data_IF_977813160365
#
_entry.id   IF_977813160365
#
_cell.length_a   1.000
_cell.length_b   1.000
_cell.length_c   1.000
_cell.angle_alpha   90.00
_cell.angle_beta   90.00
_cell.angle_gamma   90.00
#
_symmetry.space_group_name_H-M   'P 1'
#
loop_
_entity.id
_entity.type
_entity.pdbx_description
1 polymer ?
#
# COMPACT_ATOMS: atom_id res chain seq x y z
N UNK A 1 38.46 34.27 66.93
CA UNK A 1 37.47 35.20 67.96
C UNK A 1 38.35 35.89 69.55
N UNK A 2 39.25 36.45 69.19
CA UNK A 2 40.30 37.25 70.00
C UNK A 2 40.34 38.71 69.09
N UNK A 3 39.82 38.83 68.24
CA UNK A 3 39.79 40.34 67.47
C UNK A 3 38.57 41.16 67.71
N UNK A 4 37.62 40.20 68.32
CA UNK A 4 36.21 41.08 69.08
C UNK A 4 36.93 41.63 70.26
N UNK A 5 37.09 41.46 70.90
CA UNK A 5 37.48 41.54 72.45
C UNK A 5 38.12 42.96 72.43
N UNK A 6 39.20 42.96 71.79
CA UNK A 6 40.31 43.99 71.98
C UNK A 6 39.78 45.58 71.24
N UNK A 7 38.80 45.04 69.57
CA UNK A 7 38.09 46.50 69.43
C UNK A 7 37.16 46.57 70.73
N UNK A 8 36.52 46.21 71.35
CA UNK A 8 35.40 46.47 72.50
C UNK A 8 36.12 47.09 73.32
N UNK A 9 37.38 47.23 73.83
CA UNK A 9 38.00 47.39 74.63
C UNK A 9 38.48 48.92 74.67
N UNK A 10 39.17 49.13 73.18
CA UNK A 10 39.64 50.50 72.79
C UNK A 10 38.33 51.51 72.69
N UNK A 11 37.08 50.86 72.01
CA UNK A 11 35.66 51.82 72.21
C UNK A 11 35.63 52.66 73.50
N UNK A 12 35.67 51.19 74.33
CA UNK A 12 35.33 51.71 75.92
C UNK A 12 36.01 53.14 76.67
N UNK A 13 37.46 53.37 76.30
CA UNK A 13 38.58 54.20 76.99
C UNK A 13 38.02 55.66 75.86
N UNK A 14 37.90 55.49 74.55
CA UNK A 14 37.49 56.40 73.85
C UNK A 14 35.93 57.34 73.98
N UNK A 15 35.28 56.14 74.25
CA UNK A 15 34.16 56.93 74.81
C UNK A 15 34.02 57.79 76.19
N UNK A 16 35.03 58.00 76.90
CA UNK A 16 35.16 58.93 78.09
C UNK A 16 36.11 60.25 77.71
N UNK A 17 37.09 60.24 76.27
CA UNK A 17 37.40 61.73 75.84
C UNK A 17 36.48 62.24 75.10
N UNK A 18 36.42 61.58 73.84
CA UNK A 18 35.19 62.35 73.06
C UNK A 18 34.03 61.72 72.44
N UNK A 19 32.88 61.65 73.39
CA UNK A 19 31.49 60.60 72.63
C UNK A 19 31.44 61.32 71.95
N UNK A 20 30.99 62.61 71.37
CA UNK A 20 30.27 63.05 70.32
C UNK A 20 30.89 62.75 69.03
N UNK A 21 32.43 62.93 69.13
CA UNK A 21 33.07 62.29 67.52
C UNK A 21 32.94 61.08 67.08
N UNK A 22 32.72 59.89 68.32
CA UNK A 22 32.33 58.43 68.21
C UNK A 22 31.71 58.02 68.20
N UNK A 23 30.39 58.94 68.49
CA UNK A 23 28.98 58.62 67.85
C UNK A 23 28.55 59.09 66.26
N UNK A 24 29.22 59.92 66.29
CA UNK A 24 29.28 60.58 64.55
C UNK A 24 30.02 59.56 63.46
N UNK A 25 30.98 59.11 64.08
CA UNK A 25 31.72 57.87 63.81
C UNK A 25 31.35 56.36 62.88
N UNK A 26 30.48 56.24 64.41
CA UNK A 26 29.34 55.01 64.41
C UNK A 26 28.03 55.22 64.07
N UNK A 27 27.72 56.42 63.73
CA UNK A 27 26.44 56.81 62.69
C UNK A 27 26.82 56.90 61.32
N UNK A 28 27.96 57.33 61.00
CA UNK A 28 28.90 57.21 59.56
C UNK A 28 28.77 55.58 59.27
N UNK A 29 29.74 54.90 59.95
CA UNK A 29 29.72 53.30 59.86
C UNK A 29 28.04 52.73 59.75
N UNK A 30 26.89 53.05 60.53
CA UNK A 30 25.70 52.36 60.31
C UNK A 30 25.36 53.04 59.21
N UNK A 31 25.13 54.32 58.60
CA UNK A 31 25.02 54.39 57.54
C UNK A 31 25.43 53.80 56.27
N UNK A 32 26.49 53.79 55.88
CA UNK A 32 27.66 52.90 55.45
C UNK A 32 27.38 51.50 55.13
N UNK A 33 26.88 50.68 56.63
CA UNK A 33 26.68 49.20 56.04
C UNK A 33 25.06 49.46 55.80
N UNK A 34 24.07 49.91 56.07
CA UNK A 34 23.04 50.14 55.68
C UNK A 34 22.70 50.24 54.34
N UNK A 35 24.14 51.40 53.47
CA UNK A 35 23.57 51.60 52.14
C UNK A 35 24.11 50.34 51.35
N UNK A 36 25.46 49.07 51.67
CA UNK A 36 26.47 48.15 51.57
C UNK A 36 24.80 47.46 51.47
N UNK A 37 23.92 47.01 52.74
CA UNK A 37 23.15 45.88 52.89
C UNK A 37 22.28 46.48 51.60
N UNK A 38 21.55 47.39 51.75
CA UNK A 38 20.56 48.18 50.49
C UNK A 38 21.06 47.47 48.90
N UNK A 39 21.92 47.43 48.79
CA UNK A 39 22.68 47.67 47.47
C UNK A 39 22.62 45.47 47.52
N UNK A 40 23.65 44.99 48.05
CA UNK A 40 23.28 43.99 48.63
C UNK A 40 21.72 43.26 48.03
N UNK A 41 20.84 44.14 49.40
CA UNK A 41 19.07 43.17 49.03
C UNK A 41 18.66 43.71 47.37
N UNK A 42 19.22 44.81 46.24
CA UNK A 42 18.52 45.52 45.60
C UNK A 42 19.55 44.45 44.64
N UNK A 43 20.39 43.86 44.53
CA UNK A 43 21.62 42.92 43.74
C UNK A 43 20.81 41.58 43.56
N UNK A 44 20.37 41.09 45.19
CA UNK A 44 19.98 39.67 45.11
C UNK A 44 18.52 39.86 44.63
N UNK A 45 17.37 41.07 44.73
CA UNK A 45 16.28 41.12 44.34
C UNK A 45 15.98 40.62 43.01
N UNK A 46 17.32 41.52 42.04
CA UNK A 46 17.50 41.68 40.46
C UNK A 46 17.33 39.98 39.94
N UNK A 47 18.69 39.23 40.89
CA UNK A 47 19.02 38.09 40.32
C UNK A 47 17.55 37.30 40.52
N UNK A 48 16.38 37.62 41.22
CA UNK A 48 15.45 36.75 41.94
C UNK A 48 14.45 37.06 40.72
N UNK A 49 14.39 37.82 40.09
CA UNK A 49 13.35 38.52 39.70
C UNK A 49 13.58 37.95 37.36
N UNK A 50 15.17 37.51 37.51
CA UNK A 50 15.90 37.43 36.76
C UNK A 50 15.52 35.65 36.42
N UNK A 51 15.89 35.27 37.46
CA UNK A 51 15.58 33.69 37.76
C UNK A 51 14.16 33.68 37.42
N UNK A 52 13.23 34.23 38.03
CA UNK A 52 12.21 33.92 38.07
C UNK A 52 11.60 33.73 36.69
N UNK A 53 11.82 34.83 35.85
CA UNK A 53 11.34 35.03 34.17
C UNK A 53 12.12 34.27 33.10
N UNK A 54 13.38 33.45 34.12
CA UNK A 54 13.96 32.42 33.05
C UNK A 54 12.99 30.80 33.21
N UNK A 55 12.46 30.82 34.56
CA UNK A 55 11.98 29.58 35.19
C UNK A 55 10.46 29.52 34.07
N UNK A 56 9.83 30.40 34.18
CA UNK A 56 8.13 30.79 33.18
C UNK A 56 8.82 30.96 32.51
N UNK A 57 9.99 31.12 31.20
CA UNK A 57 10.26 30.13 29.53
C UNK A 57 10.37 29.12 29.88
N UNK A 58 11.31 28.52 30.79
CA UNK A 58 11.33 27.05 30.60
C UNK A 58 10.28 26.44 30.92
N UNK A 59 9.54 26.92 31.75
CA UNK A 59 7.94 26.14 32.13
C UNK A 59 7.12 26.18 30.62
N UNK A 60 6.87 27.33 30.16
CA UNK A 60 6.33 27.25 28.50
C UNK A 60 6.77 26.48 27.64
N UNK A 61 8.26 26.48 27.39
CA UNK A 61 8.79 25.60 26.52
C UNK A 61 8.89 24.33 27.03
N UNK A 62 8.61 23.83 28.22
CA UNK A 62 8.34 22.70 28.42
C UNK A 62 7.09 22.24 27.99
N UNK A 63 6.05 23.09 28.53
CA UNK A 63 4.78 22.76 27.71
C UNK A 63 4.79 22.98 26.11
N UNK A 64 5.30 23.88 25.82
CA UNK A 64 5.05 23.15 24.18
C UNK A 64 5.63 22.16 23.40
N UNK A 65 6.90 21.58 24.16
CA UNK A 65 7.68 20.47 23.64
C UNK A 65 6.71 19.22 24.47
N UNK A 66 5.98 18.81 25.20
CA UNK A 66 5.34 18.29 25.95
C UNK A 66 4.32 17.85 24.65
N UNK A 67 3.37 18.98 24.23
CA UNK A 67 2.34 18.79 23.28
C UNK A 67 2.53 18.38 22.32
N UNK A 68 4.03 19.05 21.36
CA UNK A 68 5.12 18.30 20.76
C UNK A 68 4.64 17.12 20.74
N UNK A 69 5.03 16.76 21.28
CA UNK A 69 5.49 15.02 21.86
C UNK A 69 4.56 13.96 21.71
N UNK A 70 3.29 14.81 22.69
CA UNK A 70 1.81 14.15 22.44
C UNK A 70 1.15 13.88 21.14
N UNK A 71 1.55 14.83 20.20
CA UNK A 71 1.07 14.89 19.60
C UNK A 71 1.70 13.60 17.80
N UNK A 72 2.83 13.79 18.14
CA UNK A 72 3.85 13.08 17.66
C UNK A 72 3.60 11.25 18.02
N UNK A 73 3.41 11.25 19.16
CA UNK A 73 2.81 10.17 19.37
C UNK A 73 1.30 9.52 19.14
N UNK A 74 0.67 10.52 18.93
CA UNK A 74 -0.62 10.26 18.51
C UNK A 74 -0.61 10.06 17.13
N UNK A 75 -0.06 10.71 16.25
CA UNK A 75 0.54 10.40 14.55
C UNK A 75 0.60 9.23 14.82
N UNK A 76 1.90 8.73 15.28
CA UNK A 76 2.67 7.51 15.05
C UNK A 76 1.82 6.28 15.32
N UNK A 77 0.78 6.65 16.36
CA UNK A 77 -0.02 5.81 16.38
C UNK A 77 -1.49 5.15 15.91
N UNK A 78 -1.80 6.35 14.79
CA UNK A 78 -2.35 6.13 13.99
C UNK A 78 -1.85 5.44 12.58
N UNK A 79 -0.58 6.04 11.87
CA UNK A 79 0.67 5.08 11.00
C UNK A 79 0.75 3.92 11.29
N UNK A 80 0.75 3.38 12.28
CA UNK A 80 1.22 1.94 12.84
C UNK A 80 -0.17 1.34 12.90
N UNK A 81 -1.05 1.69 13.06
CA UNK A 81 -2.75 1.43 12.82
C UNK A 81 -2.40 1.21 11.33
N UNK A 82 -2.66 1.98 10.22
CA UNK A 82 -2.77 1.80 9.13
C UNK A 82 -2.09 0.67 8.35
N UNK A 83 -0.33 0.75 9.06
CA UNK A 83 -0.20 -0.11 8.78
C UNK A 83 -0.22 -1.53 8.89
N UNK A 84 -0.77 -1.54 10.42
CA UNK A 84 -1.84 -3.33 10.37
C UNK A 84 -2.60 -4.15 9.45
N UNK A 85 -3.21 -2.26 9.44
CA UNK A 85 -4.47 -2.71 8.39
C UNK A 85 -3.83 -2.50 7.12
N UNK A 86 -3.12 -2.60 6.32
CA UNK A 86 -2.65 -2.45 4.87
C UNK A 86 -1.43 -3.77 4.96
N UNK A 87 -0.87 -4.27 5.97
CA UNK A 87 -0.29 -5.68 6.32
C UNK A 87 -1.74 -6.53 6.46
N UNK A 88 -2.47 -6.67 6.75
CA UNK A 88 -3.71 -7.44 6.77
C UNK A 88 -4.68 -7.32 5.84
N UNK A 89 -4.60 -6.33 4.91
CA UNK A 89 -5.17 -6.57 3.24
C UNK A 89 -3.75 -7.25 2.11
N UNK A 90 -2.64 -6.74 2.74
CA UNK A 90 -2.35 -7.41 1.67
C UNK A 90 -1.91 -8.91 2.03
N UNK A 91 -1.74 -9.77 3.55
CA UNK A 91 -2.12 -11.12 3.48
C UNK A 91 -3.38 -11.23 2.82
N UNK A 92 -4.56 -10.78 3.01
CA UNK A 92 -5.96 -11.05 2.39
C UNK A 92 -5.96 -11.70 0.96
N UNK A 93 -5.04 -10.68 0.22
CA UNK A 93 -4.51 -10.67 -1.35
C UNK A 93 -3.70 -11.62 -1.56
N UNK A 94 -2.59 -12.04 -1.30
CA UNK A 94 -1.65 -13.03 -1.35
C UNK A 94 -3.01 -14.55 -1.00
N UNK A 95 -3.35 -14.66 0.24
CA UNK A 95 -4.63 -16.03 0.41
C UNK A 95 -5.15 -16.03 -0.97
N UNK A 96 -5.80 -14.91 -1.34
CA UNK A 96 -6.78 -14.80 -2.92
C UNK A 96 -6.31 -14.99 -3.77
N UNK A 97 -5.19 -14.81 -3.80
CA UNK A 97 -4.26 -15.33 -5.34
C UNK A 97 -3.58 -16.61 -5.16
N UNK A 98 -3.33 -16.87 -4.00
CA UNK A 98 -3.16 -18.59 -3.75
C UNK A 98 -3.91 -19.47 -3.94
N UNK A 99 -5.73 -18.46 -3.52
CA UNK A 99 -6.54 -19.92 -4.18
C UNK A 99 -6.87 -19.38 -5.56
N UNK A 100 -6.98 -18.88 -6.25
CA UNK A 100 -7.21 -18.58 -7.42
C UNK A 100 -6.26 -18.71 -8.29
N UNK A 101 -4.72 -19.09 -7.86
CA UNK A 101 -3.87 -20.53 -8.40
C UNK A 101 -3.91 -21.37 -8.62
N UNK A 102 -4.82 -21.82 -7.58
CA UNK A 102 -5.26 -23.52 -6.87
C UNK A 102 -6.17 -24.02 -8.13
N UNK A 103 -7.57 -22.83 -8.04
CA UNK A 103 -8.52 -23.07 -8.71
C UNK A 103 -7.94 -22.81 -10.76
N UNK A 104 -6.59 -22.15 -11.12
CA UNK A 104 -6.59 -22.05 -12.45
C UNK A 104 -5.78 -23.53 -12.65
N UNK A 105 -4.88 -24.28 -11.71
CA UNK A 105 -4.08 -25.62 -11.63
C UNK A 105 -5.18 -26.32 -11.73
N UNK A 106 -6.14 -26.42 -11.19
CA UNK A 106 -7.30 -27.36 -11.08
C UNK A 106 -8.25 -27.45 -12.29
N UNK A 107 -8.47 -26.16 -13.17
CA UNK A 107 -8.81 -26.10 -14.68
C UNK A 107 -8.22 -26.31 -15.70
N UNK A 108 -6.76 -26.38 -15.50
CA UNK A 108 -5.78 -27.05 -16.23
C UNK A 108 -5.99 -28.63 -15.73
N UNK A 109 -5.96 -29.29 -15.24
CA UNK A 109 -6.12 -30.40 -15.24
C UNK A 109 -7.27 -31.14 -15.66
N UNK A 110 -8.59 -30.63 -15.32
CA UNK A 110 -9.60 -31.05 -16.40
C UNK A 110 -9.58 -30.75 -17.44
N UNK A 111 -8.90 -29.93 -18.18
CA UNK A 111 -8.85 -29.58 -19.06
C UNK A 111 -7.86 -30.26 -20.36
N UNK A 112 -6.91 -30.83 -19.18
CA UNK A 112 -6.36 -31.88 -19.93
C UNK A 112 -7.04 -33.15 -20.22
N UNK A 113 -8.01 -33.33 -18.92
CA UNK A 113 -8.09 -34.84 -18.92
C UNK A 113 -9.26 -34.87 -20.09
N UNK A 114 -10.28 -33.46 -20.10
CA UNK A 114 -11.07 -33.72 -21.79
C UNK A 114 -10.28 -33.72 -22.56
N UNK A 115 -9.19 -33.00 -23.03
CA UNK A 115 -8.83 -33.23 -24.12
C UNK A 115 -7.86 -34.67 -24.34
N UNK A 116 -7.54 -35.33 -23.60
CA UNK A 116 -6.62 -36.56 -23.22
C UNK A 116 -8.08 -37.72 -23.50
N UNK A 117 -9.28 -37.14 -23.18
CA UNK A 117 -10.40 -38.10 -23.54
C UNK A 117 -11.19 -37.86 -24.77
N UNK A 118 -10.62 -36.82 -25.37
CA UNK A 118 -11.48 -36.65 -26.77
C UNK A 118 -11.24 -37.39 -27.88
N UNK A 119 -11.61 -38.45 -28.60
CA UNK A 119 -11.23 -39.31 -29.38
C UNK A 119 -11.16 -38.33 -30.91
N UNK A 120 -11.88 -37.01 -31.02
CA UNK A 120 -11.95 -36.74 -31.99
C UNK A 120 -10.35 -35.92 -32.62
N UNK A 121 -9.57 -36.06 -31.50
CA UNK A 121 -7.87 -35.92 -31.94
C UNK A 121 -7.51 -36.72 -32.91
N UNK A 122 -8.31 -37.56 -33.21
CA UNK A 122 -7.94 -38.44 -34.40
C UNK A 122 -7.75 -37.40 -35.47
N UNK A 123 -7.05 -37.55 -36.07
CA UNK A 123 -7.04 -36.49 -36.91
C UNK A 123 -7.58 -36.55 -38.50
N UNK A 124 -8.31 -35.68 -38.58
CA UNK A 124 -9.37 -36.19 -40.02
C UNK A 124 -8.66 -35.91 -41.13
N UNK A 125 -9.12 -37.52 -41.51
CA UNK A 125 -8.28 -37.97 -42.70
C UNK A 125 -8.58 -36.72 -43.92
N UNK A 126 -7.60 -36.54 -44.69
CA UNK A 126 -8.16 -35.55 -46.22
C UNK A 126 -9.31 -36.20 -46.70
N UNK A 127 -9.28 -37.28 -46.80
CA UNK A 127 -10.40 -37.39 -47.56
C UNK A 127 -12.02 -37.27 -46.74
N UNK A 128 -12.14 -37.41 -45.53
CA UNK A 128 -13.14 -36.70 -44.74
C UNK A 128 -13.18 -35.80 -44.98
N UNK A 129 -12.51 -35.24 -44.75
CA UNK A 129 -12.82 -33.32 -45.17
C UNK A 129 -13.29 -33.52 -46.31
N UNK A 130 -12.98 -33.69 -47.50
CA UNK A 130 -13.20 -33.90 -49.08
C UNK A 130 -14.62 -34.04 -48.87
N UNK A 131 -14.61 -35.53 -48.34
CA UNK A 131 -16.44 -36.09 -48.37
C UNK A 131 -17.22 -35.24 -47.42
N UNK A 132 -16.73 -34.38 -46.48
CA UNK A 132 -17.66 -33.63 -45.67
C UNK A 132 -17.90 -32.06 -46.54
N UNK A 133 -16.95 -32.12 -47.67
CA UNK A 133 -17.25 -30.28 -48.66
C UNK A 133 -18.11 -31.41 -49.50
N UNK A 134 -17.93 -32.20 -50.12
CA UNK A 134 -18.70 -32.46 -51.47
C UNK A 134 -20.27 -32.30 -50.72
N UNK A 135 -20.29 -33.20 -49.97
CA UNK A 135 -21.72 -33.55 -48.74
C UNK A 135 -22.64 -32.18 -48.39
N UNK A 136 -21.59 -31.28 -47.92
CA UNK A 136 -22.27 -30.07 -47.92
C UNK A 136 -22.11 -28.61 -48.64
N UNK A 137 -21.76 -29.40 -50.02
CA UNK A 137 -22.26 -29.10 -51.57
C UNK A 137 -23.46 -29.56 -51.72
N UNK A 138 -24.24 -30.95 -51.33
CA UNK A 138 -25.46 -31.31 -51.56
C UNK A 138 -25.01 -32.67 -52.33
N UNK A 139 -23.68 -32.96 -53.12
CA UNK A 139 -23.24 -34.08 -53.38
C UNK A 139 -22.69 -35.55 -52.85
N UNK A 140 -23.12 -36.46 -52.70
CA UNK A 140 -23.29 -37.47 -52.96
C UNK A 140 -23.17 -38.66 -53.47
N UNK A 141 -21.79 -40.17 -53.66
CA UNK A 141 -22.03 -40.63 -54.52
C UNK A 141 -23.07 -41.57 -54.56
N UNK A 142 -23.43 -41.74 -55.08
CA UNK A 142 -24.54 -43.39 -54.90
C UNK A 142 -23.50 -44.66 -55.49
N UNK A 143 -22.99 -45.45 -53.87
CA UNK A 143 -22.33 -46.41 -54.25
C UNK A 143 -23.66 -47.71 -53.60
N UNK A 144 -23.70 -49.05 -54.68
CA UNK A 144 -23.94 -49.93 -54.61
C UNK A 144 -23.58 -51.20 -54.56
N UNK A 145 -23.30 -52.01 -53.18
CA UNK A 145 -22.31 -53.01 -53.55
C UNK A 145 -21.00 -53.37 -53.49
N UNK A 146 -20.21 -51.94 -53.26
CA UNK A 146 -19.07 -51.37 -52.93
C UNK A 146 -18.42 -50.64 -53.68
N UNK A 147 -19.38 -50.53 -54.94
CA UNK A 147 -18.68 -50.03 -56.48
C UNK A 147 -19.60 -49.12 -56.40
N UNK A 148 -19.10 -47.41 -57.15
CA UNK A 148 -19.93 -46.19 -57.59
C UNK A 148 -20.94 -46.14 -58.87
N UNK A 149 -21.93 -46.32 -58.73
CA UNK A 149 -23.06 -46.78 -59.85
C UNK A 149 -23.62 -44.87 -60.13
N UNK A 150 -23.63 -43.62 -59.63
CA UNK A 150 -23.91 -42.69 -59.87
C UNK A 150 -23.48 -41.72 -59.12
N UNK A 151 -23.83 -40.51 -58.94
CA UNK A 151 -24.17 -38.76 -58.23
C UNK A 151 -25.41 -38.91 -57.78
N UNK A 152 -25.49 -38.48 -56.40
CA UNK A 152 -26.63 -37.59 -56.27
C UNK A 152 -26.82 -36.66 -55.81
N UNK A 153 -27.60 -35.20 -56.05
CA UNK A 153 -27.53 -34.06 -56.06
C UNK A 153 -28.81 -33.77 -55.26
N UNK A 154 -28.40 -33.18 -53.91
CA UNK A 154 -29.38 -32.17 -53.50
C UNK A 154 -29.84 -31.41 -52.90
N UNK A 155 -30.44 -30.43 -53.00
CA UNK A 155 -30.89 -28.78 -52.93
C UNK A 155 -30.44 -28.47 -51.24
N UNK A 156 -30.00 -27.31 -51.40
CA UNK A 156 -30.16 -26.78 -50.10
C UNK A 156 -31.31 -27.15 -48.84
N UNK A 157 -32.70 -26.56 -49.39
CA UNK A 157 -33.62 -27.16 -49.02
C UNK A 157 -34.59 -28.46 -49.05
N UNK A 158 -33.50 -29.27 -49.46
CA UNK A 158 -33.52 -31.06 -49.52
C UNK A 158 -34.50 -31.25 -50.30
N UNK A 159 -35.47 -30.47 -51.02
CA UNK A 159 -36.53 -30.70 -51.76
C UNK A 159 -36.29 -30.91 -53.53
N UNK A 160 -35.24 -30.66 -53.86
CA UNK A 160 -34.65 -31.25 -55.26
C UNK A 160 -33.52 -32.22 -54.70
N UNK A 161 -33.96 -33.71 -55.46
CA UNK A 161 -33.31 -34.57 -55.50
C UNK A 161 -33.17 -35.34 -56.71
N UNK A 162 -31.79 -35.11 -57.62
CA UNK A 162 -31.23 -35.45 -58.86
C UNK A 162 -30.23 -36.85 -58.73
N UNK A 163 -30.70 -37.75 -59.34
CA UNK A 163 -30.06 -39.08 -59.04
C UNK A 163 -29.51 -39.19 -60.70
N UNK A 164 -28.23 -39.12 -60.80
CA UNK A 164 -27.22 -39.23 -62.27
C UNK A 164 -26.26 -40.83 -62.02
N UNK A 165 -26.58 -41.56 -63.28
CA UNK A 165 -25.79 -42.93 -63.14
C UNK A 165 -24.53 -42.71 -63.99
N UNK A 166 -23.65 -43.23 -63.52
CA UNK A 166 -22.28 -43.18 -64.29
C UNK A 166 -22.41 -44.13 -65.87
N UNK A 167 -23.45 -44.67 -65.77
CA UNK A 167 -23.11 -45.64 -66.93
C UNK A 167 -24.10 -45.31 -68.22
N UNK A 168 -24.88 -44.22 -68.11
CA UNK A 168 -25.09 -43.25 -68.88
C UNK A 168 -25.79 -42.52 -69.77
N UNK A 169 -24.46 -41.87 -68.77
CA UNK A 169 -23.79 -40.34 -69.25
C UNK A 169 -22.48 -40.07 -69.12
N UNK A 170 -21.70 -39.70 -70.04
CA UNK A 170 -19.85 -38.95 -70.12
C UNK A 170 -19.54 -37.98 -69.04
N UNK A 171 -18.38 -38.22 -68.13
CA UNK A 171 -18.04 -37.74 -67.47
C UNK A 171 -17.98 -36.71 -66.84
N UNK A 172 -17.88 -35.47 -68.81
CA UNK A 172 -17.60 -34.59 -68.82
C UNK A 172 -19.25 -33.91 -68.64
N UNK A 173 -19.99 -34.36 -69.38
CA UNK A 173 -21.59 -33.98 -68.99
C UNK A 173 -21.79 -33.98 -67.13
N UNK A 174 -21.89 -35.04 -67.15
CA UNK A 174 -22.20 -35.29 -65.66
C UNK A 174 -21.41 -33.98 -64.92
N UNK A 175 -20.24 -33.79 -64.96
CA UNK A 175 -19.36 -33.10 -63.91
C UNK A 175 -19.93 -31.57 -64.24
N UNK A 176 -20.61 -31.07 -65.61
CA UNK A 176 -21.21 -30.16 -65.75
C UNK A 176 -22.80 -29.93 -65.18
N UNK A 177 -23.38 -30.91 -64.95
CA UNK A 177 -24.52 -31.07 -64.68
C UNK A 177 -24.27 -30.78 -62.93
N UNK A 178 -23.64 -31.35 -62.26
CA UNK A 178 -23.26 -31.37 -61.00
C UNK A 178 -23.28 -29.90 -60.19
N UNK A 179 -22.03 -29.19 -61.73
CA UNK A 179 -21.66 -27.67 -61.47
C UNK A 179 -23.10 -26.79 -61.73
N UNK A 180 -23.68 -26.89 -62.51
CA UNK A 180 -25.18 -26.26 -62.72
C UNK A 180 -26.31 -26.16 -61.73
N UNK A 181 -26.13 -27.69 -61.10
CA UNK A 181 -26.90 -27.80 -59.72
C UNK A 181 -26.72 -27.22 -58.63
N UNK A 182 -25.14 -26.96 -58.29
CA UNK A 182 -24.79 -26.27 -57.13
C UNK A 182 -24.36 -24.84 -57.35
N UNK A 183 -24.43 -23.91 -58.50
CA UNK A 183 -24.80 -22.50 -58.97
C UNK A 183 -25.74 -21.82 -58.69
#
# INVERSE_FOLDING_TARGET
MQTDEFHLEAIDESLVRNPIKMLQEVRRLQAEKEAEQQKVLEATQKEIEELQKEADALAIEEARVHREYEAVLQDNASREQALQEQDALEQIELAKMAKMQAEIDAMEAELRELESNDPYKASISTDELHLGLYTGLGVKADIRNGKPVGVVLTSANKQDLRVMRLNQYDVDYLSNQVWEFIS
#
